data_IF_896691603301
#
_entry.id   IF_896691603301
#
_cell.length_a   1.000
_cell.length_b   1.000
_cell.length_c   1.000
_cell.angle_alpha   90.00
_cell.angle_beta   90.00
_cell.angle_gamma   90.00
#
_symmetry.space_group_name_H-M   'P 1'
#
loop_
_entity.id
_entity.type
_entity.pdbx_description
1 polymer ?
#
# COMPACT_ATOMS: atom_id res chain seq x y z
N UNK A 1 -14.30 -15.79 -11.20
CA UNK A 1 -13.12 -14.65 -10.84
C UNK A 1 -11.98 -15.55 -11.25
N UNK A 2 -10.93 -14.58 -11.60
CA UNK A 2 -9.85 -14.98 -12.19
C UNK A 2 -9.00 -15.14 -11.17
N UNK A 3 -8.12 -16.59 -10.19
CA UNK A 3 -7.17 -16.07 -9.26
C UNK A 3 -5.99 -16.92 -9.89
N UNK A 4 -4.53 -16.98 -9.06
CA UNK A 4 -3.54 -17.20 -9.41
C UNK A 4 -3.70 -18.80 -8.88
N UNK A 5 -2.99 -19.37 -9.76
CA UNK A 5 -2.72 -21.15 -9.31
C UNK A 5 -2.49 -21.43 -8.20
N UNK A 6 -1.47 -20.67 -7.85
CA UNK A 6 -0.64 -21.06 -7.00
C UNK A 6 -0.05 -19.91 -6.10
N UNK A 7 0.67 -19.91 -5.49
CA UNK A 7 1.31 -18.92 -4.57
C UNK A 7 2.04 -17.44 -5.15
N UNK A 8 2.08 -16.93 -6.87
CA UNK A 8 2.29 -15.90 -7.32
C UNK A 8 1.74 -15.06 -7.09
N UNK A 9 0.79 -14.74 -5.84
CA UNK A 9 0.13 -13.44 -5.49
C UNK A 9 1.13 -13.02 -4.20
N UNK A 10 1.62 -11.85 -4.25
CA UNK A 10 2.17 -10.84 -3.49
C UNK A 10 1.76 -9.71 -3.18
N UNK A 11 2.20 -8.95 -2.11
CA UNK A 11 1.98 -7.71 -1.62
C UNK A 11 3.15 -7.47 -1.79
N UNK A 12 3.54 -6.21 -2.37
CA UNK A 12 4.19 -5.31 -2.42
C UNK A 12 4.14 -4.05 -1.98
N UNK A 13 4.82 -2.91 -1.33
CA UNK A 13 4.20 -1.49 -0.57
C UNK A 13 4.87 -0.93 -1.56
N UNK A 14 4.07 0.16 -2.07
CA UNK A 14 4.75 1.67 -2.56
C UNK A 14 5.22 2.46 -1.78
N UNK A 15 5.91 3.44 -2.01
CA UNK A 15 6.07 4.68 -1.46
C UNK A 15 4.66 5.74 -0.56
N UNK A 16 5.00 5.89 -0.14
CA UNK A 16 3.26 7.43 0.34
C UNK A 16 3.65 8.22 -0.55
N UNK A 17 2.78 8.79 -0.83
CA UNK A 17 2.23 10.22 -1.63
C UNK A 17 2.76 11.48 -0.62
N UNK A 18 2.92 11.15 0.69
CA UNK A 18 3.54 12.33 1.76
C UNK A 18 4.71 13.08 0.81
N UNK A 19 4.39 14.45 0.80
CA UNK A 19 5.80 14.99 0.59
C UNK A 19 6.85 14.69 1.64
N UNK A 20 7.36 14.19 2.69
CA UNK A 20 8.07 13.98 3.78
C UNK A 20 7.79 12.33 3.28
N UNK A 21 7.61 11.57 2.40
CA UNK A 21 8.17 10.33 2.11
C UNK A 21 8.77 10.39 1.06
N UNK A 22 9.28 11.56 0.23
CA UNK A 22 9.86 12.01 -1.41
C UNK A 22 11.25 11.54 -0.56
N UNK A 23 11.87 10.83 -1.66
CA UNK A 23 13.45 10.24 -1.33
C UNK A 23 13.56 8.96 -0.62
N UNK A 24 12.87 8.80 0.28
CA UNK A 24 12.74 7.63 0.93
C UNK A 24 11.83 6.55 0.41
N UNK A 25 12.73 4.96 1.01
CA UNK A 25 12.34 3.93 0.51
C UNK A 25 10.81 3.27 0.69
N UNK A 26 9.79 2.53 -0.22
CA UNK A 26 8.80 2.17 0.49
C UNK A 26 8.86 1.59 1.51
N UNK A 27 7.93 1.80 2.31
CA UNK A 27 7.05 0.94 3.94
C UNK A 27 5.91 0.39 3.69
N UNK A 28 6.16 -0.74 4.91
CA UNK A 28 4.55 -1.04 4.96
C UNK A 28 3.48 -0.20 5.19
N UNK A 29 4.24 1.01 6.54
CA UNK A 29 3.34 2.17 6.91
C UNK A 29 4.01 2.89 7.16
N UNK A 30 3.94 4.73 6.63
CA UNK A 30 4.30 5.53 6.51
C UNK A 30 4.03 6.53 7.37
N UNK A 31 4.20 7.11 8.39
CA UNK A 31 3.44 7.75 9.67
C UNK A 31 4.54 9.51 9.04
N UNK A 32 3.92 10.53 9.18
CA UNK A 32 3.93 11.41 8.90
C UNK A 32 4.85 12.01 10.54
N UNK A 33 5.69 13.47 10.59
CA UNK A 33 5.92 14.06 11.97
C UNK A 33 4.86 14.45 12.18
N UNK A 34 4.42 14.74 13.89
CA UNK A 34 3.27 15.96 13.92
C UNK A 34 3.30 16.78 13.32
N UNK A 35 2.01 17.41 12.91
CA UNK A 35 1.48 18.52 13.08
C UNK A 35 1.08 19.35 13.97
N UNK A 36 1.36 20.39 14.16
CA UNK A 36 0.98 21.62 14.73
C UNK A 36 -0.27 21.77 14.22
N UNK A 37 -1.39 21.93 14.61
CA UNK A 37 -2.79 22.83 14.07
C UNK A 37 -2.57 23.82 13.94
N UNK A 38 -2.97 25.11 13.57
CA UNK A 38 -3.45 26.47 13.76
C UNK A 38 -4.10 26.87 15.14
N UNK A 39 -3.97 28.08 15.75
CA UNK A 39 -4.92 28.53 16.45
C UNK A 39 -5.16 27.11 17.73
N UNK A 40 -4.16 26.54 17.97
CA UNK A 40 -4.10 25.43 19.11
C UNK A 40 -5.00 24.33 19.13
N UNK A 41 -5.30 23.95 17.38
CA UNK A 41 -6.43 23.11 17.50
C UNK A 41 -5.73 21.62 17.28
N UNK A 42 -4.32 21.96 18.02
CA UNK A 42 -4.08 20.08 18.39
C UNK A 42 -2.73 20.03 17.43
N UNK A 43 -2.65 18.93 17.62
CA UNK A 43 -2.20 17.32 16.94
C UNK A 43 -2.60 16.91 15.38
N UNK A 44 -2.26 16.83 14.39
CA UNK A 44 -2.48 15.81 13.40
C UNK A 44 -1.40 15.12 12.94
N UNK A 45 -0.92 14.08 12.85
CA UNK A 45 -0.34 12.69 12.28
C UNK A 45 -1.06 12.26 11.29
N UNK A 46 -0.22 12.25 9.88
CA UNK A 46 -0.96 11.32 9.23
C UNK A 46 -0.18 9.98 8.92
N UNK A 47 -0.64 8.68 8.70
CA UNK A 47 -0.57 7.70 8.84
C UNK A 47 -1.28 7.32 7.12
N UNK A 48 -0.25 6.72 6.20
CA UNK A 48 -0.56 6.24 5.05
C UNK A 48 0.23 5.05 4.46
N UNK A 49 -0.50 4.21 3.85
CA UNK A 49 -0.34 2.40 4.29
C UNK A 49 -0.75 2.40 1.87
N UNK A 50 -0.06 2.33 1.22
CA UNK A 50 -0.07 1.64 -0.24
C UNK A 50 1.05 0.21 -0.74
N UNK A 51 -0.48 -0.46 -0.48
CA UNK A 51 -0.34 -1.74 -1.07
C UNK A 51 -0.58 -1.87 -1.81
N UNK A 52 -0.06 -2.78 -2.93
CA UNK A 52 -0.11 -2.84 -4.28
C UNK A 52 0.35 -4.54 -4.32
N UNK A 53 -1.11 -5.05 -4.87
CA UNK A 53 -1.20 -6.53 -5.19
C UNK A 53 -0.66 -7.09 -6.60
N UNK A 54 0.30 -7.99 -6.29
CA UNK A 54 0.65 -8.43 -7.72
C UNK A 54 0.47 -9.77 -7.72
N UNK A 55 0.11 -10.07 -9.13
CA UNK A 55 0.65 -11.44 -9.71
C UNK A 55 1.54 -11.36 -10.22
N UNK A 56 2.69 -12.14 -9.60
CA UNK A 56 4.19 -12.28 -10.64
C UNK A 56 4.26 -14.01 -11.50
N UNK A 57 3.45 -14.22 -11.83
CA UNK A 57 2.95 -14.78 -12.70
C UNK A 57 1.79 -14.54 -13.75
N UNK A 58 1.31 -13.73 -14.69
CA UNK A 58 0.11 -13.76 -14.97
C UNK A 58 -0.67 -14.86 -16.22
N UNK A 59 0.56 -15.77 -16.45
CA UNK A 59 0.01 -16.86 -17.26
C UNK A 59 -0.53 -18.10 -16.40
N UNK A 60 -0.36 -18.07 -15.30
CA UNK A 60 -0.85 -18.70 -14.30
C UNK A 60 -2.25 -19.07 -13.72
N UNK A 61 -2.54 -17.82 -13.92
CA UNK A 61 -3.92 -17.55 -13.68
C UNK A 61 -5.56 -18.22 -14.16
N UNK A 62 -6.15 -18.99 -13.55
CA UNK A 62 -7.35 -19.41 -13.61
C UNK A 62 -8.67 -18.92 -13.22
N UNK A 63 -9.40 -19.31 -14.31
CA UNK A 63 -10.69 -18.83 -13.91
C UNK A 63 -11.50 -19.89 -13.15
N UNK A 64 -12.17 -18.99 -11.97
CA UNK A 64 -12.91 -20.16 -11.22
C UNK A 64 -14.33 -20.02 -11.41
N UNK A 65 -15.38 -20.48 -11.78
CA UNK A 65 -16.38 -21.57 -11.77
C UNK A 65 -17.49 -21.87 -11.03
N UNK A 66 -18.01 -20.24 -10.59
CA UNK A 66 -18.80 -20.60 -9.03
C UNK A 66 -20.29 -21.73 -9.51
N UNK A 67 -20.17 -22.99 -9.22
CA UNK A 67 -21.75 -23.55 -9.54
C UNK A 67 -22.44 -22.94 -7.99
#
# INVERSE_FOLDING_TARGET
MVVPKDNSNRIYYTRANHTDALGKAPSLMFVSKPEILPRGAGIEIVGEMRAMPVCTRPNGLIKLVLE
#
